data_IF_394579485835
#
_entry.id   IF_394579485835
#
_cell.length_a   1.000
_cell.length_b   1.000
_cell.length_c   1.000
_cell.angle_alpha   90.00
_cell.angle_beta   90.00
_cell.angle_gamma   90.00
#
_symmetry.space_group_name_H-M   'P 1'
#
loop_
_entity.id
_entity.type
_entity.pdbx_description
1 polymer ?
#
# COMPACT_ATOMS: atom_id res chain seq x y z
N UNK A 1 22.74 36.60 8.06
CA UNK A 1 22.57 35.95 8.43
C UNK A 1 21.28 35.09 7.35
N UNK A 2 21.30 34.63 6.57
CA UNK A 2 20.07 33.84 5.49
C UNK A 2 18.97 33.07 6.37
N UNK A 3 18.36 33.11 6.45
CA UNK A 3 17.20 32.36 6.47
C UNK A 3 17.68 30.73 6.16
N UNK A 4 17.60 30.54 7.26
CA UNK A 4 18.16 28.67 7.01
C UNK A 4 16.70 28.39 5.69
N UNK A 5 17.39 27.45 4.96
CA UNK A 5 16.17 26.44 4.21
C UNK A 5 15.72 25.75 5.02
N UNK A 6 14.51 25.33 5.49
CA UNK A 6 14.08 24.84 6.21
C UNK A 6 13.47 23.26 5.83
N UNK A 7 14.06 22.17 5.90
CA UNK A 7 13.63 20.72 5.08
C UNK A 7 12.83 19.88 6.57
N UNK A 8 11.72 19.39 5.64
CA UNK A 8 10.42 18.70 7.00
C UNK A 8 11.25 16.73 6.26
N UNK A 9 11.52 16.02 7.30
CA UNK A 9 11.80 14.81 6.15
C UNK A 9 10.20 14.15 7.12
N UNK A 10 10.22 12.87 6.45
CA UNK A 10 8.94 12.24 7.24
C UNK A 10 9.35 11.80 8.02
N UNK A 11 10.44 10.54 8.34
CA UNK A 11 10.77 9.83 9.69
C UNK A 11 12.09 10.47 10.07
N UNK A 12 12.35 10.30 11.48
CA UNK A 12 14.39 10.72 11.90
C UNK A 12 13.88 9.47 12.86
N UNK A 13 14.98 8.41 12.79
CA UNK A 13 15.23 7.54 13.62
C UNK A 13 16.31 8.32 14.77
N UNK A 14 16.73 8.00 16.12
CA UNK A 14 17.06 8.75 17.16
C UNK A 14 18.10 7.57 17.17
N UNK A 15 19.22 7.69 17.35
CA UNK A 15 20.12 6.92 18.57
C UNK A 15 19.32 6.32 20.00
N UNK A 16 19.35 7.52 20.73
CA UNK A 16 18.72 7.51 21.72
C UNK A 16 17.46 8.33 21.87
N UNK A 17 16.29 7.57 22.52
CA UNK A 17 15.17 8.09 22.20
C UNK A 17 14.31 9.10 22.87
N UNK A 18 15.51 9.12 24.25
CA UNK A 18 15.41 9.59 25.96
C UNK A 18 16.03 11.16 25.31
N UNK A 19 16.71 11.77 24.36
CA UNK A 19 17.01 12.72 24.19
C UNK A 19 16.87 13.76 22.75
N UNK A 20 17.29 14.45 22.04
CA UNK A 20 16.36 15.85 21.62
C UNK A 20 17.18 15.05 20.17
N UNK A 21 16.70 15.64 19.18
CA UNK A 21 17.07 15.45 17.58
C UNK A 21 18.19 16.37 17.41
N UNK A 22 18.91 16.12 17.89
CA UNK A 22 20.37 16.75 17.34
C UNK A 22 20.90 16.14 16.72
N UNK A 23 21.56 17.01 15.61
CA UNK A 23 22.41 15.88 14.41
C UNK A 23 23.20 14.23 14.79
N UNK A 24 23.78 14.50 15.66
CA UNK A 24 24.84 13.69 16.52
C UNK A 24 24.07 12.59 17.37
N UNK A 25 22.76 12.81 17.67
CA UNK A 25 22.17 11.60 17.96
C UNK A 25 20.75 11.10 16.64
N UNK A 26 20.96 12.03 15.94
CA UNK A 26 20.52 10.98 14.47
C UNK A 26 20.98 10.23 14.05
N UNK A 27 20.42 8.42 14.09
CA UNK A 27 20.94 7.81 13.67
C UNK A 27 20.63 7.87 12.20
N UNK A 28 19.31 7.89 11.63
CA UNK A 28 18.68 7.90 10.44
C UNK A 28 17.67 9.12 10.11
N UNK A 29 17.83 9.33 8.70
CA UNK A 29 16.34 9.85 8.26
C UNK A 29 15.58 9.13 7.00
N UNK A 30 14.21 8.97 7.26
CA UNK A 30 14.00 8.57 6.21
C UNK A 30 12.78 8.83 5.49
N UNK A 31 13.16 9.33 4.12
CA UNK A 31 11.58 9.82 3.16
C UNK A 31 11.46 8.57 2.43
N UNK A 32 10.27 9.01 2.07
CA UNK A 32 9.01 7.88 1.74
C UNK A 32 8.31 9.01 0.47
N UNK A 33 9.53 7.69 -0.53
CA UNK A 33 8.62 8.34 -2.11
C UNK A 33 7.54 6.88 -2.73
N UNK A 34 6.62 7.44 -2.90
CA UNK A 34 5.41 6.61 -3.80
C UNK A 34 5.55 7.02 -5.52
N UNK A 35 4.89 6.61 -6.24
CA UNK A 35 4.33 6.17 -7.59
C UNK A 35 4.68 7.62 -7.59
N UNK A 36 5.57 8.57 -8.39
CA UNK A 36 5.11 10.09 -9.46
C UNK A 36 5.65 11.19 -8.23
N UNK A 37 6.13 10.58 -6.58
CA UNK A 37 6.43 11.79 -5.91
C UNK A 37 7.95 11.75 -6.28
N UNK A 38 8.65 13.06 -6.34
CA UNK A 38 9.94 12.87 -6.48
C UNK A 38 11.02 14.03 -5.37
N UNK A 39 12.19 13.85 -5.24
CA UNK A 39 12.52 14.78 -4.39
C UNK A 39 12.78 15.92 -4.22
N UNK A 40 12.03 16.66 -3.55
CA UNK A 40 11.91 18.73 -4.09
C UNK A 40 12.79 19.26 -3.56
N UNK A 41 13.12 20.48 -4.45
CA UNK A 41 14.26 21.70 -4.18
C UNK A 41 15.21 21.58 -3.22
N UNK A 42 14.38 21.60 -2.09
CA UNK A 42 14.84 21.85 -0.54
C UNK A 42 15.86 20.31 -0.09
N UNK A 43 15.10 19.40 -0.48
CA UNK A 43 15.40 17.93 0.04
C UNK A 43 16.97 17.87 -1.00
N UNK A 44 16.60 18.23 -2.14
CA UNK A 44 17.90 18.04 -2.85
C UNK A 44 19.07 19.01 -2.25
N UNK A 45 18.83 20.21 -1.79
CA UNK A 45 20.07 21.31 -1.86
C UNK A 45 20.54 20.33 -0.58
N UNK A 46 19.68 19.69 0.33
CA UNK A 46 19.79 19.47 1.98
C UNK A 46 20.62 17.83 1.88
N UNK A 47 20.37 17.06 0.77
CA UNK A 47 21.31 15.94 0.17
C UNK A 47 22.73 16.69 -0.07
N UNK A 48 22.83 17.34 -1.32
CA UNK A 48 24.20 17.86 -1.90
C UNK A 48 24.91 18.63 -0.62
N UNK A 49 23.93 19.16 0.52
CA UNK A 49 24.60 20.11 1.97
C UNK A 49 25.44 18.80 2.66
N UNK A 50 25.20 17.29 2.65
CA UNK A 50 25.66 16.61 3.22
C UNK A 50 24.96 15.83 3.51
N UNK A 51 23.84 15.80 4.06
CA UNK A 51 22.76 15.10 4.53
C UNK A 51 23.02 13.58 4.12
N UNK A 52 23.26 13.36 2.67
CA UNK A 52 23.09 12.31 1.87
C UNK A 52 23.90 10.87 3.34
N UNK A 53 24.50 10.88 3.87
CA UNK A 53 25.09 9.79 5.10
C UNK A 53 24.01 9.39 6.31
N UNK A 54 23.29 9.94 6.33
CA UNK A 54 21.79 9.70 7.05
C UNK A 54 20.85 9.20 6.44
N UNK A 55 20.51 10.19 5.46
CA UNK A 55 19.29 10.33 5.00
C UNK A 55 19.03 9.03 3.68
N UNK A 56 17.84 7.93 3.68
CA UNK A 56 17.76 6.53 3.16
C UNK A 56 16.42 7.37 2.39
N UNK A 57 15.92 7.05 1.28
CA UNK A 57 14.81 7.04 0.32
C UNK A 57 14.02 6.17 0.27
N UNK A 58 13.21 5.69 0.25
CA UNK A 58 12.68 4.22 0.08
C UNK A 58 11.57 4.59 -0.71
N UNK A 59 11.06 3.51 -1.51
CA UNK A 59 9.67 3.55 -1.93
C UNK A 59 8.50 2.81 -1.49
N UNK A 60 7.84 2.58 -2.03
CA UNK A 60 6.50 1.49 -2.17
C UNK A 60 6.96 -0.08 -2.08
N UNK A 61 7.66 -0.46 -2.94
CA UNK A 61 8.28 -1.38 -3.49
C UNK A 61 9.08 -2.09 -2.00
N UNK A 62 10.06 -1.29 -1.19
CA UNK A 62 10.89 -1.37 -0.41
C UNK A 62 9.82 -1.51 0.73
N UNK A 63 8.52 -1.48 1.07
CA UNK A 63 7.66 -1.04 2.16
C UNK A 63 6.76 -2.58 2.60
N UNK A 64 6.52 -3.34 1.33
CA UNK A 64 6.89 -5.10 1.21
C UNK A 64 4.49 -5.21 1.70
N UNK A 65 4.35 -3.67 1.18
CA UNK A 65 3.08 -3.78 1.20
C UNK A 65 2.08 -4.78 0.61
N UNK A 66 2.44 -5.20 -0.62
CA UNK A 66 1.74 -6.05 -1.63
C UNK A 66 1.97 -7.48 -1.17
N UNK A 67 2.82 -7.90 -0.25
CA UNK A 67 3.33 -9.50 -0.79
C UNK A 67 2.50 -9.96 0.43
N UNK A 68 1.41 -9.72 1.29
CA UNK A 68 0.75 -10.17 1.96
C UNK A 68 -1.01 -10.32 1.23
N UNK A 69 -0.92 -9.99 -0.16
CA UNK A 69 -2.28 -9.78 -0.38
C UNK A 69 -2.82 -11.57 -1.73
N UNK A 70 -1.66 -11.89 -2.37
CA UNK A 70 -2.03 -12.95 -3.23
C UNK A 70 -2.74 -13.90 -2.46
N UNK A 71 -2.36 -14.93 -1.45
CA UNK A 71 -3.24 -15.50 -0.80
C UNK A 71 -4.33 -15.25 -0.28
N UNK A 72 -5.00 -13.75 -0.24
CA UNK A 72 -6.07 -13.76 0.59
C UNK A 72 -6.97 -13.23 -0.74
N UNK A 73 -6.49 -12.57 -1.26
CA UNK A 73 -7.31 -12.31 -2.60
C UNK A 73 -7.43 -13.89 -3.58
N UNK A 74 -6.83 -15.01 -3.57
CA UNK A 74 -6.98 -16.30 -3.83
C UNK A 74 -8.06 -16.98 -2.97
N UNK A 75 -7.86 -17.01 -1.69
CA UNK A 75 -9.44 -17.13 -1.05
C UNK A 75 -9.95 -16.44 -1.52
N UNK A 76 -10.43 -15.57 -1.13
CA UNK A 76 -11.65 -14.68 -1.64
C UNK A 76 -12.18 -14.65 -2.68
N UNK A 77 -11.29 -15.25 -3.58
CA UNK A 77 -11.90 -16.09 -5.04
C UNK A 77 -12.54 -17.04 -5.46
N UNK A 78 -12.03 -17.87 -3.89
CA UNK A 78 -12.47 -19.52 -3.72
C UNK A 78 -13.46 -19.08 -3.16
N UNK A 79 -14.16 -18.34 -2.66
CA UNK A 79 -15.13 -18.20 -1.58
C UNK A 79 -16.45 -17.33 -2.15
N UNK A 80 -15.98 -16.77 -3.36
CA UNK A 80 -17.14 -16.04 -4.55
C UNK A 80 -17.92 -17.33 -5.27
N UNK A 81 -17.07 -18.28 -5.83
CA UNK A 81 -16.84 -18.51 -7.08
C UNK A 81 -17.46 -19.82 -5.95
N UNK A 82 -17.74 -20.38 -4.56
CA UNK A 82 -18.36 -21.49 -4.04
C UNK A 82 -19.49 -20.66 -4.06
N UNK A 83 -19.99 -19.44 -3.69
CA UNK A 83 -21.04 -18.84 -2.86
C UNK A 83 -22.11 -18.65 -4.74
N UNK A 84 -21.27 -18.68 -5.61
CA UNK A 84 -22.07 -18.13 -7.06
C UNK A 84 -22.20 -19.89 -7.39
N UNK A 85 -21.76 -20.40 -7.11
CA UNK A 85 -22.29 -22.02 -7.50
C UNK A 85 -22.63 -22.81 -6.72
N UNK A 86 -23.15 -22.29 -4.91
CA UNK A 86 -24.04 -22.66 -4.06
C UNK A 86 -25.91 -21.96 -4.91
N UNK A 87 -25.74 -20.46 -5.33
CA UNK A 87 -27.28 -20.08 -5.60
C UNK A 87 -27.22 -20.45 -7.22
N UNK A 88 -26.40 -20.76 -8.24
CA UNK A 88 -27.09 -21.81 -9.25
C UNK A 88 -27.58 -22.98 -8.80
N UNK A 89 -27.17 -23.52 -8.35
CA UNK A 89 -27.78 -24.96 -7.20
C UNK A 89 -29.18 -24.61 -6.56
N UNK A 90 -29.33 -23.64 -5.94
CA UNK A 90 -30.70 -23.72 -5.48
C UNK A 90 -31.36 -22.91 -6.26
N UNK A 91 -30.78 -22.18 -7.14
CA UNK A 91 -32.10 -21.84 -7.82
C UNK A 91 -32.40 -22.74 -9.08
N UNK A 92 -31.70 -23.91 -9.57
CA UNK A 92 -31.96 -24.98 -10.04
C UNK A 92 -32.95 -26.13 -9.67
N UNK A 93 -32.86 -25.91 -8.00
CA UNK A 93 -33.51 -26.89 -7.27
C UNK A 93 -34.73 -26.09 -7.19
N UNK A 94 -34.99 -24.72 -7.27
CA UNK A 94 -36.14 -24.08 -6.88
C UNK A 94 -37.11 -23.66 -8.15
N UNK A 95 -36.68 -24.02 -9.20
CA UNK A 95 -37.30 -23.34 -10.33
C UNK A 95 -37.10 -24.64 -11.31
N UNK A 96 -36.28 -25.73 -11.15
CA UNK A 96 -36.36 -26.73 -12.16
C UNK A 96 -35.65 -26.38 -13.76
N UNK A 97 -34.91 -25.10 -13.72
CA UNK A 97 -34.21 -24.87 -14.64
C UNK A 97 -32.89 -25.44 -15.18
N UNK A 98 -33.02 -26.44 -15.91
CA UNK A 98 -31.91 -27.24 -16.31
C UNK A 98 -30.26 -25.81 -16.59
N UNK A 99 -29.44 -25.97 -16.86
CA UNK A 99 -28.24 -25.44 -17.25
C UNK A 99 -28.24 -25.78 -19.25
N UNK A 100 -29.24 -24.12 -19.15
CA UNK A 100 -28.85 -24.10 -21.08
C UNK A 100 -30.70 -23.83 -21.45
N UNK A 101 -31.47 -24.32 -21.21
CA UNK A 101 -32.96 -23.50 -20.88
C UNK A 101 -33.58 -22.17 -20.92
N UNK A 102 -34.13 -21.32 -22.05
CA UNK A 102 -34.56 -20.11 -21.84
C UNK A 102 -35.97 -20.25 -20.93
N UNK A 103 -36.34 -19.04 -20.93
CA UNK A 103 -37.61 -18.87 -20.03
C UNK A 103 -39.03 -19.66 -20.38
N UNK A 104 -39.43 -20.72 -19.66
CA UNK A 104 -40.38 -21.01 -20.27
C UNK A 104 -41.74 -20.01 -19.73
N UNK A 105 -42.84 -19.57 -20.35
CA UNK A 105 -43.54 -18.71 -19.89
C UNK A 105 -44.70 -19.65 -19.33
N UNK A 106 -45.20 -19.40 -17.96
CA UNK A 106 -46.12 -19.59 -17.10
C UNK A 106 -47.35 -18.70 -17.78
N UNK A 107 -48.20 -19.97 -19.08
CA UNK A 107 -49.57 -19.98 -18.99
C UNK A 107 -50.68 -19.82 -17.93
N UNK A 108 -51.34 -19.64 -17.53
CA UNK A 108 -52.59 -20.09 -16.73
C UNK A 108 -53.35 -20.64 -17.71
#
# INVERSE_FOLDING_TARGET
MGRGRVVIWDLVALKDPGLTAEWDNINQIIEIKFEGDTTTRNQNIALDAGMQEKVRIIDEKECGCDDKDDREKVRMRQKVEEFIRKLSESAAKTFGIAPGGGPIPLFL
#
